data_IF_240399973054
#
_entry.id   IF_240399973054
#
_cell.length_a   1.000
_cell.length_b   1.000
_cell.length_c   1.000
_cell.angle_alpha   90.00
_cell.angle_beta   90.00
_cell.angle_gamma   90.00
#
_symmetry.space_group_name_H-M   'P 1'
#
loop_
_entity.id
_entity.type
_entity.pdbx_description
1 polymer ?
#
# COMPACT_ATOMS: atom_id res chain seq x y z
N UNK A 1 -22.88 -49.68 -21.36
CA UNK A 1 -21.84 -49.95 -20.53
C UNK A 1 -20.24 -50.00 -20.26
N UNK A 2 -19.58 -48.60 -19.86
CA UNK A 2 -18.34 -48.43 -20.13
C UNK A 2 -17.86 -48.78 -18.78
N UNK A 3 -17.22 -49.30 -18.26
CA UNK A 3 -16.63 -49.13 -17.00
C UNK A 3 -15.54 -48.00 -16.46
N UNK A 4 -15.82 -47.58 -15.37
CA UNK A 4 -14.71 -46.17 -14.96
C UNK A 4 -13.55 -46.77 -14.87
N UNK A 5 -12.68 -45.77 -15.30
CA UNK A 5 -11.02 -46.25 -15.08
C UNK A 5 -10.64 -45.90 -13.60
N UNK A 6 -10.37 -46.65 -12.38
CA UNK A 6 -9.64 -46.63 -11.40
C UNK A 6 -8.65 -45.84 -11.37
N UNK A 7 -8.47 -44.71 -10.64
CA UNK A 7 -8.35 -43.82 -10.56
C UNK A 7 -7.32 -44.81 -9.38
N UNK A 8 -5.77 -45.59 -9.82
CA UNK A 8 -4.62 -46.32 -8.74
C UNK A 8 -4.37 -44.87 -8.07
N UNK A 9 -4.28 -45.54 -6.78
CA UNK A 9 -4.30 -44.08 -5.93
C UNK A 9 -2.42 -44.77 -5.87
N UNK A 10 -1.50 -43.81 -6.39
CA UNK A 10 -0.17 -44.19 -6.02
C UNK A 10 0.53 -43.77 -4.76
N UNK A 11 -0.36 -44.08 -3.44
CA UNK A 11 0.20 -43.54 -2.36
C UNK A 11 1.18 -44.58 -1.44
N UNK A 12 2.62 -44.72 -1.75
CA UNK A 12 3.29 -45.60 -0.89
C UNK A 12 2.58 -45.42 0.76
N UNK A 13 2.49 -46.24 1.55
CA UNK A 13 2.13 -45.87 3.14
C UNK A 13 2.50 -44.81 4.10
N UNK A 14 4.00 -44.67 3.62
CA UNK A 14 4.56 -43.82 4.09
C UNK A 14 4.01 -42.41 3.52
N UNK A 15 4.28 -41.97 2.65
CA UNK A 15 3.88 -41.22 1.60
C UNK A 15 2.43 -40.69 2.40
N UNK A 16 1.34 -41.18 2.39
CA UNK A 16 -0.06 -41.07 3.29
C UNK A 16 0.15 -40.38 4.56
N UNK A 17 1.44 -40.80 5.43
CA UNK A 17 1.38 -40.31 6.34
C UNK A 17 2.16 -38.67 6.27
N UNK A 18 3.31 -38.53 5.81
CA UNK A 18 4.61 -37.56 5.68
C UNK A 18 3.39 -36.37 5.16
N UNK A 19 2.35 -36.64 4.23
CA UNK A 19 2.34 -35.58 2.96
C UNK A 19 1.16 -35.06 3.62
N UNK A 20 0.13 -34.88 4.45
CA UNK A 20 -0.01 -33.54 5.23
C UNK A 20 0.87 -32.85 6.11
N UNK A 21 1.82 -32.93 6.72
CA UNK A 21 2.95 -32.47 7.23
C UNK A 21 3.42 -31.38 6.40
N UNK A 22 3.94 -32.44 4.97
CA UNK A 22 4.59 -31.39 4.01
C UNK A 22 3.35 -30.36 3.25
N UNK A 23 2.22 -31.08 3.53
CA UNK A 23 1.30 -30.10 3.14
C UNK A 23 0.74 -28.69 3.22
N UNK A 24 0.75 -29.15 4.95
CA UNK A 24 0.90 -27.86 6.00
C UNK A 24 1.99 -27.08 5.98
N UNK A 25 3.22 -27.19 5.90
CA UNK A 25 4.81 -26.62 5.76
C UNK A 25 4.90 -25.73 4.66
N UNK A 26 4.30 -26.52 3.22
CA UNK A 26 4.63 -25.60 2.26
C UNK A 26 3.00 -24.03 2.23
N UNK A 27 2.19 -24.53 2.88
CA UNK A 27 0.52 -24.19 2.78
C UNK A 27 1.37 -22.55 4.00
N UNK A 28 1.91 -22.75 5.09
CA UNK A 28 2.86 -22.06 5.68
C UNK A 28 3.65 -20.97 5.08
N UNK A 29 4.52 -21.38 4.38
CA UNK A 29 5.90 -20.96 3.35
C UNK A 29 4.87 -20.21 2.63
N UNK A 30 3.73 -20.46 2.44
CA UNK A 30 3.12 -19.55 1.02
C UNK A 30 2.41 -18.67 2.05
N UNK A 31 1.77 -18.59 3.08
CA UNK A 31 0.85 -17.51 3.54
C UNK A 31 1.98 -16.68 4.53
N UNK A 32 3.08 -17.16 4.70
CA UNK A 32 4.40 -16.15 5.30
C UNK A 32 4.67 -15.57 4.05
N UNK A 33 4.94 -15.81 2.75
CA UNK A 33 5.07 -15.06 1.65
C UNK A 33 4.47 -14.02 1.09
N UNK A 34 2.93 -14.58 1.38
CA UNK A 34 1.60 -13.68 1.08
C UNK A 34 1.91 -12.36 2.09
N UNK A 35 1.73 -12.79 3.42
CA UNK A 35 1.74 -11.82 4.56
C UNK A 35 2.71 -10.52 4.20
N UNK A 36 4.40 -11.44 4.17
CA UNK A 36 5.51 -10.39 3.96
C UNK A 36 5.12 -9.69 3.05
N UNK A 37 4.78 -9.92 1.46
CA UNK A 37 4.43 -8.76 0.33
C UNK A 37 3.89 -8.13 0.75
N UNK A 38 2.48 -8.26 1.45
CA UNK A 38 1.48 -7.07 1.50
C UNK A 38 2.23 -6.55 2.60
N UNK A 39 2.43 -6.73 3.53
CA UNK A 39 3.70 -5.70 4.54
C UNK A 39 4.75 -4.79 3.82
N UNK A 40 5.22 -5.18 3.06
CA UNK A 40 5.92 -4.85 1.93
C UNK A 40 5.17 -3.28 0.76
N UNK A 41 4.92 -4.08 0.62
CA UNK A 41 3.79 -3.16 -0.65
C UNK A 41 3.26 -1.89 0.06
N UNK A 42 1.95 -2.14 1.71
CA UNK A 42 1.68 -1.58 2.13
C UNK A 42 2.53 -0.30 2.47
N UNK A 43 3.74 -0.85 3.27
CA UNK A 43 4.98 0.20 3.64
C UNK A 43 5.40 1.17 2.36
N UNK A 44 5.81 0.87 1.30
CA UNK A 44 6.15 1.43 0.45
C UNK A 44 5.00 2.61 -0.20
N UNK A 45 3.38 1.86 -0.30
CA UNK A 45 2.70 2.42 -0.89
C UNK A 45 2.34 3.97 0.53
N UNK A 46 2.32 3.59 1.92
CA UNK A 46 2.22 4.77 2.84
C UNK A 46 3.22 5.90 2.51
N UNK A 47 4.76 5.28 2.19
CA UNK A 47 6.08 6.01 2.00
C UNK A 47 5.48 7.14 0.98
N UNK A 48 5.11 6.61 -0.19
CA UNK A 48 4.80 6.75 -1.86
C UNK A 48 3.71 7.92 -1.34
N UNK A 49 2.77 8.10 -0.56
CA UNK A 49 1.63 8.75 -0.47
C UNK A 49 1.90 9.14 0.55
N UNK A 50 3.04 9.87 1.40
CA UNK A 50 3.44 10.73 2.01
C UNK A 50 4.22 12.17 1.79
N UNK A 51 4.97 11.47 0.56
CA UNK A 51 5.81 11.94 -0.18
C UNK A 51 4.91 12.68 -1.83
N UNK A 52 4.21 12.46 -2.07
CA UNK A 52 3.28 12.80 -2.69
C UNK A 52 2.45 14.15 -2.08
N UNK A 53 1.88 13.66 -0.85
CA UNK A 53 1.13 15.23 -0.26
C UNK A 53 2.40 16.30 0.19
N UNK A 54 4.10 15.48 0.31
CA UNK A 54 4.86 16.45 0.45
C UNK A 54 5.16 17.87 -0.88
N UNK A 55 5.03 16.86 -2.00
CA UNK A 55 5.40 17.84 -3.61
C UNK A 55 4.01 18.61 -3.79
N UNK A 56 3.11 18.11 -3.27
CA UNK A 56 1.69 19.01 -3.69
C UNK A 56 1.94 20.09 -2.50
N UNK A 57 1.91 19.99 -1.40
CA UNK A 57 2.11 21.27 -0.68
C UNK A 57 3.76 22.35 -0.77
N UNK A 58 4.29 21.79 -0.90
CA UNK A 58 5.41 22.37 -1.48
C UNK A 58 5.44 23.19 -2.83
N UNK A 59 4.88 22.62 -3.63
CA UNK A 59 4.01 23.13 -5.62
C UNK A 59 3.22 24.29 -4.81
N UNK A 60 2.30 23.88 -3.82
CA UNK A 60 1.24 25.21 -3.50
C UNK A 60 2.20 26.11 -3.08
N UNK A 61 3.20 26.16 -2.32
CA UNK A 61 3.72 27.05 -1.07
C UNK A 61 4.52 28.10 -1.97
N UNK A 62 5.16 27.28 -3.23
CA UNK A 62 5.88 28.08 -4.70
C UNK A 62 5.46 28.94 -4.98
N UNK A 63 4.22 28.45 -4.89
CA UNK A 63 2.86 29.34 -6.03
C UNK A 63 2.35 30.26 -4.94
N UNK A 64 2.30 31.15 -3.95
CA UNK A 64 1.33 32.33 -3.20
C UNK A 64 0.16 31.80 -2.96
N UNK A 65 0.08 31.17 -2.37
CA UNK A 65 -1.49 30.61 -1.18
C UNK A 65 -2.12 31.67 -1.90
N UNK A 66 -2.90 31.62 -3.12
CA UNK A 66 -4.19 32.41 -3.82
C UNK A 66 -5.58 31.27 -3.34
N UNK A 67 -6.12 31.40 -2.09
CA UNK A 67 -7.09 30.78 -2.24
C UNK A 67 -8.35 30.65 -3.20
N UNK A 68 -8.00 29.02 -3.86
CA UNK A 68 -8.85 28.50 -4.86
C UNK A 68 -7.50 27.21 -5.77
N UNK A 69 -6.18 28.00 -6.19
CA UNK A 69 -5.21 27.63 -6.32
C UNK A 69 -4.69 26.09 -6.15
N UNK A 70 -4.88 25.80 -4.69
CA UNK A 70 -4.93 24.22 -4.57
C UNK A 70 -6.14 23.42 -5.22
N UNK A 71 -7.38 23.61 -5.10
CA UNK A 71 -8.46 23.24 -5.14
C UNK A 71 -8.62 22.70 -6.73
N UNK A 72 -7.75 23.60 -7.83
CA UNK A 72 -7.76 23.53 -9.05
C UNK A 72 -6.73 22.72 -9.02
N UNK A 73 -5.81 22.80 -8.52
CA UNK A 73 -4.44 22.03 -8.55
C UNK A 73 -5.02 20.43 -8.54
N UNK A 74 -5.66 19.90 -7.65
CA UNK A 74 -5.81 19.04 -7.31
C UNK A 74 -6.72 18.24 -7.92
N UNK A 75 -7.69 18.45 -8.67
CA UNK A 75 -8.13 18.40 -9.67
C UNK A 75 -7.98 18.18 -11.28
N UNK A 76 -6.98 18.91 -11.37
CA UNK A 76 -6.21 18.27 -12.42
C UNK A 76 -5.60 17.29 -12.33
N UNK A 77 -4.35 17.23 -11.13
CA UNK A 77 -3.85 15.63 -10.63
C UNK A 77 -4.77 14.59 -10.62
N UNK A 78 -5.94 15.04 -10.28
CA UNK A 78 -6.80 13.67 -10.13
C UNK A 78 -7.26 13.62 -11.48
N UNK A 79 -6.76 14.02 -12.63
CA UNK A 79 -7.64 13.55 -13.92
C UNK A 79 -6.32 12.67 -14.39
N UNK A 80 -5.25 13.44 -14.56
CA UNK A 80 -3.89 13.73 -15.00
C UNK A 80 -3.54 12.14 -14.48
N UNK A 81 -3.28 11.58 -12.93
CA UNK A 81 -2.74 10.80 -12.34
C UNK A 81 -3.55 9.56 -12.55
N UNK A 82 -5.19 9.55 -12.81
CA UNK A 82 -6.25 8.61 -12.76
C UNK A 82 -6.32 8.01 -14.28
N UNK A 83 -6.07 8.68 -15.33
CA UNK A 83 -5.70 8.89 -16.86
C UNK A 83 -4.29 8.01 -17.04
N UNK A 84 -3.32 8.72 -16.36
CA UNK A 84 -1.99 7.52 -16.32
C UNK A 84 -1.97 6.33 -15.34
N UNK A 85 -2.44 6.63 -14.24
CA UNK A 85 -2.09 5.40 -13.38
C UNK A 85 -3.29 4.64 -12.86
N UNK A 86 -4.56 4.73 -13.27
CA UNK A 86 -5.81 4.48 -13.29
C UNK A 86 -6.27 4.56 -11.86
N UNK A 87 -7.07 3.56 -11.30
CA UNK A 87 -7.95 3.88 -10.07
C UNK A 87 -6.90 4.11 -8.90
N UNK A 88 -7.36 5.26 -8.28
CA UNK A 88 -6.74 5.41 -6.95
C UNK A 88 -6.40 6.71 -6.45
N UNK A 89 -6.09 7.54 -7.60
CA UNK A 89 -5.63 9.10 -7.55
C UNK A 89 -7.04 10.12 -7.67
N UNK A 90 -8.00 9.77 -6.59
CA UNK A 90 -9.03 10.46 -7.10
C UNK A 90 -9.01 11.67 -6.36
N UNK A 91 -9.73 12.75 -6.39
CA UNK A 91 -9.53 14.13 -5.71
C UNK A 91 -9.63 14.36 -4.51
N UNK A 92 -10.22 13.23 -3.67
CA UNK A 92 -10.36 13.47 -2.09
C UNK A 92 -9.18 12.27 -1.66
N UNK A 93 -8.68 11.29 -2.40
CA UNK A 93 -7.10 10.19 -2.10
C UNK A 93 -6.02 11.85 -2.17
N UNK A 94 -5.84 12.61 -2.89
CA UNK A 94 -4.85 12.79 -3.22
C UNK A 94 -4.72 14.25 -1.95
N UNK A 95 -6.01 15.02 -1.66
CA UNK A 95 -6.16 16.09 -0.77
C UNK A 95 -5.71 14.96 0.35
N UNK A 96 -6.56 13.48 1.03
CA UNK A 96 -5.97 13.05 2.04
C UNK A 96 -4.48 13.29 2.32
N UNK A 97 -3.66 12.42 1.43
CA UNK A 97 -2.04 12.55 1.04
C UNK A 97 -1.45 13.96 1.09
N UNK A 98 -2.32 15.07 1.03
CA UNK A 98 -1.87 16.29 1.15
C UNK A 98 -2.22 16.82 2.57
N UNK A 99 -3.13 16.21 3.42
CA UNK A 99 -3.56 16.74 4.83
C UNK A 99 -2.67 15.89 5.48
N UNK A 100 -2.30 14.39 5.09
CA UNK A 100 -1.46 13.79 5.81
C UNK A 100 0.13 14.03 5.96
N UNK A 101 0.79 15.10 4.89
CA UNK A 101 2.09 15.29 5.09
C UNK A 101 1.60 16.68 5.95
N UNK A 102 0.61 17.38 5.79
CA UNK A 102 0.69 18.72 6.60
C UNK A 102 0.65 18.34 8.23
N UNK A 103 -0.39 17.19 8.43
CA UNK A 103 -0.28 16.81 10.23
C UNK A 103 0.79 16.52 10.57
N UNK A 104 1.84 15.66 9.81
CA UNK A 104 3.16 14.87 10.13
C UNK A 104 3.99 15.91 10.33
N UNK A 105 3.88 16.78 9.43
CA UNK A 105 5.04 17.71 9.92
C UNK A 105 4.88 18.95 10.80
N UNK A 106 3.39 19.29 11.23
CA UNK A 106 3.36 19.57 12.67
C UNK A 106 3.69 18.35 13.80
N UNK A 107 3.42 17.48 13.40
CA UNK A 107 4.30 16.71 14.57
C UNK A 107 5.60 16.76 14.85
N UNK A 108 6.31 16.23 13.35
CA UNK A 108 7.76 16.71 13.46
C UNK A 108 8.37 17.92 14.30
N UNK A 109 7.56 19.39 13.93
CA UNK A 109 7.69 20.29 14.76
C UNK A 109 7.66 20.93 16.29
N UNK A 110 6.75 19.23 16.71
CA UNK A 110 6.44 19.79 18.31
C UNK A 110 7.66 19.01 18.86
N UNK A 111 7.74 17.68 18.18
CA UNK A 111 8.90 16.83 18.81
C UNK A 111 10.28 17.56 18.91
N UNK A 112 10.29 18.12 17.78
CA UNK A 112 11.87 19.40 17.71
C UNK A 112 11.89 20.30 19.01
N UNK A 113 10.77 21.12 19.14
CA UNK A 113 10.64 21.85 20.13
C UNK A 113 10.44 21.02 21.27
N UNK A 114 10.12 20.17 21.93
CA UNK A 114 9.95 19.37 23.09
C UNK A 114 12.01 19.07 23.50
N UNK A 115 12.46 18.42 22.43
CA UNK A 115 13.49 18.29 21.76
C UNK A 115 15.10 19.29 23.30
N UNK A 116 14.18 20.45 21.95
CA UNK A 116 15.66 21.27 22.88
C UNK A 116 14.78 22.49 24.25
N UNK A 117 13.68 21.62 24.80
CA UNK A 117 13.39 22.42 26.14
C UNK A 117 13.90 21.59 27.38
N UNK A 118 15.26 21.04 27.13
CA UNK A 118 15.58 19.96 28.39
C UNK A 118 17.11 20.60 27.98
#
# INVERSE_FOLDING_TARGET
>A
MSKPASKKKITSPAITKAYPVLLEDIGQLLEAARRSSARAVNALMTATYREIGRRIVEFEQGGKKRAGYGAELLEQLAQDLTAQFGRGFSRRNLQDMRSLYQAFSLEQIWQALSAKSV
#
